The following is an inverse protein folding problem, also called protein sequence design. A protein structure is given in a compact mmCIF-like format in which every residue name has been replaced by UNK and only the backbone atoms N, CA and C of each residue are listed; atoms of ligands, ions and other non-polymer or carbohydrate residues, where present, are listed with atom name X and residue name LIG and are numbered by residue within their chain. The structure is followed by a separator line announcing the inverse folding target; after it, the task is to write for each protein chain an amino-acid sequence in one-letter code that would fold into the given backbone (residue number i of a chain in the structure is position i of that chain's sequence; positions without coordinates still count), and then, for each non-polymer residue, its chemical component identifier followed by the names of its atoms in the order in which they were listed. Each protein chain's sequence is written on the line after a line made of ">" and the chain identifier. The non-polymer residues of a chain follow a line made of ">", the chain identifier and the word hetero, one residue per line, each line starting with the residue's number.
data_IF_679911160342
#
_entry.id   IF_679911160342
#
_cell.length_a   1.000
_cell.length_b   1.000
_cell.length_c   1.000
_cell.angle_alpha   90.00
_cell.angle_beta   90.00
_cell.angle_gamma   90.00
#
_symmetry.space_group_name_H-M   'P 1'
#
loop_
_entity.id
_entity.type
_entity.pdbx_description
1 polymer ?
#
# COMPACT_ATOMS: atom_id res chain seq x y z
N UNK A 1 -12.24 -3.36 -6.89
CA UNK A 1 -12.49 -4.26 -5.75
C UNK A 1 -11.78 -5.54 -6.17
N UNK A 2 -10.34 -5.35 -7.10
CA UNK A 2 -10.03 -6.06 -7.69
C UNK A 2 -8.40 -6.94 -7.36
N UNK A 3 -8.35 -6.77 -6.84
CA UNK A 3 -6.74 -7.21 -6.08
C UNK A 3 -6.94 -8.62 -4.41
N UNK A 4 -8.03 -8.68 -4.08
CA UNK A 4 -8.17 -9.70 -3.40
C UNK A 4 -8.74 -10.38 -3.61
N UNK A 5 -8.98 -11.50 -4.83
CA UNK A 5 -9.08 -12.70 -4.28
C UNK A 5 -8.78 -13.56 -2.95
N UNK A 6 -9.93 -13.99 -2.47
CA UNK A 6 -9.70 -14.65 -1.26
C UNK A 6 -9.11 -13.81 0.20
N UNK A 7 -9.37 -12.87 0.10
CA UNK A 7 -9.69 -11.81 1.09
C UNK A 7 -10.39 -10.88 1.45
N UNK A 8 -10.78 -10.75 3.36
CA UNK A 8 -11.48 -9.91 3.40
C UNK A 8 -11.00 -8.67 3.42
N UNK A 9 -11.75 -7.53 3.44
CA UNK A 9 -11.72 -6.70 4.01
C UNK A 9 -12.22 -5.62 5.02
N UNK A 10 -10.91 -5.76 5.71
CA UNK A 10 -11.47 -5.43 7.41
C UNK A 10 -11.01 -3.34 7.53
N UNK A 11 -11.76 -2.81 8.46
CA UNK A 11 -10.70 -2.17 8.94
C UNK A 11 -10.06 -1.62 9.89
N UNK A 12 -10.20 -2.45 10.61
CA UNK A 12 -9.54 -2.75 12.04
C UNK A 12 -9.77 -3.74 12.48
N UNK A 13 -8.49 -4.69 12.99
CA UNK A 13 -8.17 -6.16 13.70
C UNK A 13 -7.74 -5.88 14.82
N UNK A 14 -8.10 -6.75 15.73
CA UNK A 14 -7.52 -6.89 17.01
C UNK A 14 -6.28 -8.34 16.59
N UNK A 15 -4.88 -7.78 17.74
CA UNK A 15 -4.19 -8.90 18.02
C UNK A 15 -4.00 -8.52 18.94
N UNK A 16 -3.13 -9.53 20.18
CA UNK A 16 -2.37 -9.86 21.42
C UNK A 16 -1.19 -9.61 21.32
N UNK A 17 -0.63 -9.45 22.62
CA UNK A 17 0.62 -8.68 23.11
C UNK A 17 1.63 -9.65 22.32
N UNK A 18 1.63 -10.66 21.77
CA UNK A 18 2.84 -11.70 21.60
C UNK A 18 2.36 -11.51 20.02
N UNK A 19 1.32 -11.18 19.21
CA UNK A 19 1.19 -11.15 18.05
C UNK A 19 1.88 -10.34 17.36
N UNK A 20 1.49 -10.57 15.17
CA UNK A 20 2.04 -9.18 14.88
C UNK A 20 0.95 -9.63 13.47
N UNK A 21 0.78 -8.21 13.23
CA UNK A 21 -0.30 -8.01 11.94
C UNK A 21 0.80 -7.88 10.64
N UNK A 22 0.15 -8.42 9.93
CA UNK A 22 0.51 -7.98 8.47
C UNK A 22 -0.56 -7.70 7.62
N UNK A 23 -1.15 -6.21 6.82
CA UNK A 23 -1.95 -5.64 6.33
C UNK A 23 -1.35 -5.51 5.25
N UNK A 24 -2.00 -6.01 3.86
CA UNK A 24 -1.72 -5.95 2.60
C UNK A 24 -2.70 -4.85 2.35
N UNK A 25 -2.61 -3.28 1.53
CA UNK A 25 -2.83 -2.56 0.95
C UNK A 25 -2.47 -1.95 0.36
N UNK A 26 -2.98 -1.38 -0.57
CA UNK A 26 -2.81 -0.45 -2.32
C UNK A 26 -2.94 0.91 -1.62
N UNK A 27 -1.59 1.82 -2.26
CA UNK A 27 -1.61 2.97 -2.02
C UNK A 27 -3.25 3.47 -2.60
N UNK A 28 -3.49 4.47 -0.76
CA UNK A 28 -4.44 5.33 -1.66
C UNK A 28 -5.95 4.79 -1.56
N UNK A 29 -5.69 3.52 -1.03
CA UNK A 29 -7.12 2.24 -1.44
C UNK A 29 -7.70 1.92 -2.21
N UNK A 30 -8.80 1.47 -2.64
CA UNK A 30 -9.69 1.08 -3.46
C UNK A 30 -9.79 1.90 -5.01
N UNK A 31 -9.99 3.08 -4.47
CA UNK A 31 -10.03 4.37 -5.51
C UNK A 31 -8.49 5.11 -5.93
N UNK A 32 -7.36 4.67 -4.69
CA UNK A 32 -6.06 4.92 -5.21
C UNK A 32 -6.09 6.53 -4.98
N UNK A 33 -6.68 6.98 -3.84
CA UNK A 33 -6.83 8.39 -3.71
C UNK A 33 -5.23 9.34 -2.99
N UNK A 34 -4.60 9.83 -3.43
CA UNK A 34 -3.48 11.03 -2.64
C UNK A 34 -4.46 11.03 -1.42
N UNK A 35 -3.19 11.82 -0.32
CA UNK A 35 -3.43 12.26 0.59
C UNK A 35 -2.84 11.40 2.12
N UNK A 36 -3.07 11.82 3.32
CA UNK A 36 -2.72 12.06 4.31
C UNK A 36 -3.50 11.10 5.39
N UNK A 37 -3.20 9.70 5.43
CA UNK A 37 -4.04 8.51 6.16
C UNK A 37 -3.64 8.02 7.61
N UNK A 38 -3.94 8.55 8.31
CA UNK A 38 -3.67 7.77 9.61
C UNK A 38 -3.92 5.85 10.14
N UNK A 39 -3.15 5.37 10.58
CA UNK A 39 -2.94 3.85 11.04
C UNK A 39 -2.86 4.63 12.44
N UNK A 40 -3.49 4.16 13.58
CA UNK A 40 -3.63 3.99 14.80
C UNK A 40 -3.98 3.16 15.48
N UNK A 41 -3.93 2.66 16.79
CA UNK A 41 -4.66 1.92 17.49
C UNK A 41 -5.86 2.22 17.74
N UNK A 42 -6.98 1.90 17.67
CA UNK A 42 -8.41 1.94 17.79
C UNK A 42 -8.29 2.67 19.45
N UNK A 43 -7.80 1.97 20.57
CA UNK A 43 -7.93 1.33 22.04
C UNK A 43 -7.01 3.14 22.27
N UNK A 44 -8.01 4.17 23.26
CA UNK A 44 -7.44 5.36 23.41
C UNK A 44 -6.46 5.60 24.31
N UNK A 45 -6.32 4.80 25.44
CA UNK A 45 -5.10 4.85 26.45
C UNK A 45 -3.87 4.50 24.89
N UNK A 46 -3.51 3.72 24.50
CA UNK A 46 -2.69 3.35 23.33
C UNK A 46 -2.26 4.52 22.51
N UNK A 47 -3.41 5.35 22.01
CA UNK A 47 -3.44 6.78 20.81
C UNK A 47 -2.45 7.50 21.82
N UNK A 48 -3.00 8.02 22.89
CA UNK A 48 -2.47 8.71 23.53
C UNK A 48 -1.23 8.67 24.76
N UNK A 49 -0.83 7.40 24.26
CA UNK A 49 0.68 6.51 24.12
C UNK A 49 1.33 6.94 23.22
N UNK A 50 1.09 7.30 22.02
CA UNK A 50 1.44 7.29 20.81
C UNK A 50 1.74 6.19 19.63
N UNK A 51 0.94 5.06 20.23
CA UNK A 51 0.36 3.88 19.10
C UNK A 51 -0.16 4.32 17.37
N UNK A 52 0.37 5.38 16.83
CA UNK A 52 -0.23 5.81 15.56
C UNK A 52 0.67 6.45 15.03
N UNK A 53 0.22 6.65 13.30
CA UNK A 53 1.47 7.21 12.68
C UNK A 53 0.90 7.78 11.27
N UNK A 54 1.25 8.32 10.46
CA UNK A 54 0.60 9.14 9.03
C UNK A 54 1.10 8.17 7.73
N UNK A 55 0.37 7.84 7.38
CA UNK A 55 1.12 7.61 5.62
C UNK A 55 0.33 8.20 4.67
N UNK A 56 1.33 8.68 3.87
CA UNK A 56 1.28 9.53 2.75
C UNK A 56 1.44 9.19 1.54
N UNK A 57 -0.04 9.25 1.09
CA UNK A 57 0.11 8.97 -0.56
C UNK A 57 -0.01 9.83 -1.36
N UNK A 58 1.11 9.85 -1.73
CA UNK A 58 1.30 10.78 -3.01
C UNK A 58 0.79 10.83 -4.78
N UNK A 59 0.03 11.88 -5.09
CA UNK A 59 -0.27 11.86 -6.76
C UNK A 59 0.11 11.18 -7.18
N UNK A 60 -0.27 10.46 -8.22
CA UNK A 60 0.59 9.52 -9.62
C UNK A 60 1.32 10.38 -10.02
N UNK A 61 2.59 10.04 -10.22
CA UNK A 61 3.82 10.61 -11.29
C UNK A 61 4.90 11.82 -10.16
N UNK A 62 4.64 12.22 -8.68
CA UNK A 62 4.86 13.43 -7.54
C UNK A 62 6.40 12.33 -7.69
N UNK A 63 7.41 13.45 -7.53
CA UNK A 63 8.27 13.00 -7.13
C UNK A 63 9.33 13.72 -5.94
N UNK A 64 8.09 14.18 -5.56
CA UNK A 64 8.70 15.53 -4.02
C UNK A 64 9.52 14.65 -2.96
N UNK A 65 9.66 13.25 -3.02
CA UNK A 65 10.02 12.63 -1.87
C UNK A 65 11.67 12.20 -2.78
N UNK A 66 12.75 12.63 -2.61
CA UNK A 66 13.98 12.29 -2.75
C UNK A 66 14.90 11.42 -1.83
N UNK A 67 15.54 10.57 -2.86
CA UNK A 67 16.26 9.34 -1.97
C UNK A 67 17.14 10.48 -0.50
N UNK A 68 17.51 9.89 0.24
CA UNK A 68 18.35 10.24 1.71
C UNK A 68 19.73 10.12 0.79
N UNK A 69 20.45 11.30 1.32
CA UNK A 69 21.73 11.53 0.35
C UNK A 69 21.77 11.66 -1.01
N UNK A 70 22.91 12.67 -1.61
CA UNK A 70 23.13 12.73 -3.00
C UNK A 70 23.46 11.51 -4.05
N UNK A 71 22.54 10.02 -3.95
CA UNK A 71 22.76 8.80 -4.40
C UNK A 71 21.71 8.54 -5.71
N UNK A 72 22.09 8.92 -7.05
CA UNK A 72 21.76 8.77 -8.01
C UNK A 72 20.91 6.86 -8.22
N UNK A 73 19.66 6.62 -7.46
CA UNK A 73 19.86 5.40 -7.11
C UNK A 73 18.80 4.77 -8.71
N UNK A 74 19.69 3.74 -8.71
CA UNK A 74 19.89 2.99 -9.83
C UNK A 74 18.73 1.94 -9.94
N UNK A 75 17.67 2.47 -10.75
CA UNK A 75 16.19 0.94 -10.76
C UNK A 75 15.24 1.64 -10.24
N UNK A 76 15.12 2.61 -9.85
CA UNK A 76 13.95 3.47 -8.77
C UNK A 76 12.93 3.25 -9.64
N UNK A 77 12.05 2.19 -8.93
CA UNK A 77 10.08 2.23 -9.40
C UNK A 77 9.80 3.81 -9.13
N UNK A 78 9.20 4.49 -9.66
CA UNK A 78 8.40 5.58 -9.57
C UNK A 78 6.67 5.33 -9.72
N UNK A 79 5.95 6.45 -9.03
CA UNK A 79 4.90 6.25 -8.55
C UNK A 79 3.83 6.54 -9.90
N UNK A 80 4.44 6.03 -10.87
CA UNK A 80 3.56 5.79 -12.05
C UNK A 80 2.29 4.87 -12.35
N UNK A 81 0.79 5.20 -12.90
CA UNK A 81 0.04 3.99 -12.90
C UNK A 81 0.62 3.84 -14.19
N UNK A 82 0.50 1.67 -13.97
CA UNK A 82 1.17 1.23 -15.18
C UNK A 82 0.30 1.87 -16.43
N UNK A 83 0.71 1.66 -17.16
CA UNK A 83 -0.20 1.95 -18.65
C UNK A 83 -0.93 0.72 -18.93
N UNK A 84 -2.08 0.99 -19.32
CA UNK A 84 -2.98 -0.31 -19.71
C UNK A 84 -2.52 -1.31 -20.48
N UNK A 85 -1.50 -1.13 -21.42
CA UNK A 85 -0.79 -2.43 -22.02
C UNK A 85 0.44 -3.20 -21.18
N UNK A 86 0.62 -2.69 -20.34
CA UNK A 86 1.62 -2.86 -18.86
C UNK A 86 0.63 -3.71 -18.26
N UNK A 87 -0.46 -3.30 -17.71
CA UNK A 87 -1.92 -4.26 -16.92
C UNK A 87 -2.44 -5.27 -17.64
N UNK A 88 -2.49 -5.57 -18.83
CA UNK A 88 -2.84 -6.11 -19.93
C UNK A 88 -1.98 -7.41 -20.27
N UNK A 89 -0.72 -6.81 -19.91
CA UNK A 89 0.58 -8.16 -19.59
C UNK A 89 0.81 -8.76 -19.16
N UNK A 90 0.73 -8.25 -17.58
CA UNK A 90 1.02 -8.81 -16.90
C UNK A 90 -0.50 -9.72 -16.23
N UNK A 91 -1.63 -9.34 -16.88
CA UNK A 91 -2.34 -9.82 -16.62
C UNK A 91 -2.91 -11.25 -17.79
N UNK A 92 -2.30 -11.40 -18.40
CA UNK A 92 -2.16 -12.55 -19.45
C UNK A 92 -0.72 -13.23 -19.20
N UNK A 93 -0.04 -12.39 -18.39
CA UNK A 93 1.09 -13.98 -17.65
C UNK A 93 0.96 -15.01 -16.36
N UNK A 94 -0.51 -13.97 -15.99
CA UNK A 94 -1.04 -14.42 -14.70
C UNK A 94 -1.87 -15.34 -15.28
N UNK A 95 -2.35 -15.25 -15.85
CA UNK A 95 -3.63 -16.04 -16.56
C UNK A 95 -3.22 -17.49 -17.16
N UNK A 96 -1.67 -17.43 -17.84
CA UNK A 96 -1.03 -18.73 -18.27
C UNK A 96 -0.16 -19.17 -17.37
N UNK A 97 -0.15 -18.54 -15.71
CA UNK A 97 0.28 -19.46 -14.54
C UNK A 97 -0.64 -20.17 -14.18
N UNK A 98 -2.13 -19.59 -14.13
CA UNK A 98 -2.86 -20.51 -13.18
C UNK A 98 -3.76 -21.57 -14.32
N UNK A 99 -2.84 -21.68 -15.89
CA UNK A 99 -3.59 -22.88 -16.43
C UNK A 99 -2.41 -23.92 -16.11
N UNK A 100 -1.56 -24.39 -15.68
CA UNK A 100 -0.45 -24.87 -14.86
C UNK A 100 -0.99 -25.61 -13.49
#
# INVERSE_FOLDING_TARGET
>A
HMDQEGSDMIDAEQFGAGEYIQAYFNAGGTYKNPGTYLWFNARTPYQQAGQWGYMKVLPSGDRSILPLGKVKPKGVKTASQPSEEEKSASKAVSDRLSMR
#
